data_IF_817632458577
#
_entry.id   IF_817632458577
#
_cell.length_a   1.000
_cell.length_b   1.000
_cell.length_c   1.000
_cell.angle_alpha   90.00
_cell.angle_beta   90.00
_cell.angle_gamma   90.00
#
_symmetry.space_group_name_H-M   'P 1'
#
loop_
_entity.id
_entity.type
_entity.pdbx_description
1 polymer ?
#
# COMPACT_ATOMS: atom_id res chain seq x y z
N UNK A 1 8.48 -2.96 -9.12
CA UNK A 1 8.75 -4.23 -9.52
C UNK A 1 7.67 -5.24 -9.22
N UNK A 2 7.44 -6.61 -9.20
CA UNK A 2 6.95 -7.27 -8.96
C UNK A 2 7.38 -8.38 -8.75
N UNK A 3 6.85 -9.54 -7.74
CA UNK A 3 7.75 -10.18 -6.69
C UNK A 3 6.89 -11.55 -7.27
N UNK A 4 7.42 -12.33 -7.26
CA UNK A 4 6.92 -13.93 -7.36
C UNK A 4 6.50 -14.52 -6.03
N UNK A 5 7.37 -13.83 -5.30
CA UNK A 5 6.91 -14.66 -3.57
C UNK A 5 5.51 -14.70 -3.38
N UNK A 6 5.50 -15.68 -2.44
CA UNK A 6 3.83 -16.26 -1.98
C UNK A 6 3.13 -15.87 -1.33
N UNK A 7 3.91 -15.23 0.09
CA UNK A 7 3.82 -15.12 1.43
C UNK A 7 4.31 -13.56 1.76
N UNK A 8 3.80 -12.61 2.92
CA UNK A 8 4.27 -11.24 2.96
C UNK A 8 5.78 -11.50 3.51
N UNK A 9 5.53 -12.53 4.09
CA UNK A 9 6.96 -12.52 5.09
C UNK A 9 8.20 -12.71 3.70
N UNK A 10 7.88 -13.92 2.91
CA UNK A 10 8.86 -13.95 1.59
C UNK A 10 9.21 -12.88 1.05
N UNK A 11 8.03 -12.07 0.73
CA UNK A 11 8.46 -10.40 0.15
C UNK A 11 9.42 -10.02 0.74
N UNK A 12 9.12 -9.43 1.85
CA UNK A 12 9.81 -8.84 2.84
C UNK A 12 11.35 -9.64 3.04
N UNK A 13 11.29 -10.89 3.07
CA UNK A 13 12.97 -11.32 3.31
C UNK A 13 13.72 -11.23 1.30
N UNK A 14 12.99 -11.27 0.72
CA UNK A 14 13.83 -10.62 -0.43
C UNK A 14 14.63 -8.78 -0.52
N UNK A 15 14.16 -7.88 0.15
CA UNK A 15 14.54 -6.65 -0.21
C UNK A 15 15.60 -6.31 0.52
N UNK A 16 16.29 -5.19 -0.01
CA UNK A 16 17.30 -4.93 0.50
C UNK A 16 17.40 -4.50 2.06
N UNK A 17 18.14 -4.39 2.73
CA UNK A 17 17.89 -3.92 4.49
C UNK A 17 17.33 -2.87 4.47
N UNK A 18 17.71 -1.62 3.77
CA UNK A 18 17.29 -0.53 3.64
C UNK A 18 15.86 -0.61 3.64
N UNK A 19 15.10 -1.21 2.10
CA UNK A 19 13.59 -1.44 1.99
C UNK A 19 13.35 -2.28 3.15
N UNK A 20 13.71 -3.22 3.48
CA UNK A 20 13.13 -3.84 4.67
C UNK A 20 12.66 -3.18 5.63
N UNK A 21 13.56 -2.28 6.72
CA UNK A 21 12.90 -1.48 7.81
C UNK A 21 11.56 -0.43 7.14
N UNK A 22 12.00 0.19 6.25
CA UNK A 22 11.11 0.94 5.70
C UNK A 22 9.61 0.62 4.99
N UNK A 23 9.53 -1.11 4.81
CA UNK A 23 8.38 -1.87 3.97
C UNK A 23 8.01 -1.90 5.39
N UNK A 24 8.46 -2.53 6.57
CA UNK A 24 8.07 -3.26 7.72
C UNK A 24 7.48 -2.24 8.35
N UNK A 25 8.38 -1.14 8.75
CA UNK A 25 7.24 0.19 9.04
C UNK A 25 5.91 0.56 8.87
N UNK A 26 5.86 0.23 7.58
CA UNK A 26 4.73 1.06 6.66
C UNK A 26 3.83 -0.35 6.77
N UNK A 27 4.07 -1.58 6.85
CA UNK A 27 3.57 -2.54 7.01
C UNK A 27 2.91 -2.55 8.33
N UNK A 28 3.53 -2.31 9.48
CA UNK A 28 3.01 -2.44 10.76
C UNK A 28 2.39 -1.45 11.14
N UNK A 29 2.12 0.17 10.76
CA UNK A 29 1.53 1.54 10.51
C UNK A 29 0.12 0.78 9.87
N UNK A 30 0.17 0.30 8.78
CA UNK A 30 -1.37 0.01 8.33
C UNK A 30 -1.86 -1.34 9.00
N UNK A 31 -1.34 -2.21 9.26
CA UNK A 31 -1.91 -3.16 10.23
C UNK A 31 -2.79 -2.75 11.73
N UNK A 32 -1.85 -1.62 12.43
CA UNK A 32 -2.37 -1.11 13.44
C UNK A 32 -3.31 -0.15 13.01
N UNK A 33 -3.76 0.58 12.17
CA UNK A 33 -4.43 0.97 11.89
C UNK A 33 -6.32 0.59 10.67
N UNK A 34 -5.31 -0.55 10.40
CA UNK A 34 -7.07 -1.18 9.26
C UNK A 34 -7.95 -1.85 10.01
N UNK A 35 -9.31 -1.40 9.14
CA UNK A 35 -10.53 -2.01 9.91
C UNK A 35 -10.84 -3.29 10.14
N UNK A 36 -11.39 -3.55 10.88
CA UNK A 36 -12.10 -4.93 11.14
C UNK A 36 -12.90 -5.66 9.83
N UNK A 37 -12.08 -7.10 9.19
CA UNK A 37 -12.87 -7.33 7.86
C UNK A 37 -11.84 -7.37 6.54
N UNK A 38 -11.17 -6.33 6.80
CA UNK A 38 -9.80 -6.39 5.58
C UNK A 38 -8.52 -7.56 5.99
N UNK A 39 -8.06 -8.21 4.98
CA UNK A 39 -7.28 -8.91 5.04
C UNK A 39 -5.72 -8.75 4.46
N UNK A 40 -4.54 -9.16 4.82
CA UNK A 40 -3.30 -9.14 4.12
C UNK A 40 -2.59 -10.01 3.52
N UNK A 41 -2.43 -9.77 2.25
CA UNK A 41 -2.28 -10.82 1.15
C UNK A 41 -1.26 -10.39 0.32
N UNK A 42 -1.03 -11.47 -0.57
CA UNK A 42 0.20 -11.29 -2.07
C UNK A 42 -0.58 -10.96 -3.02
N UNK A 43 -0.45 -9.35 -3.94
CA UNK A 43 -1.73 -9.20 -4.62
C UNK A 43 -1.38 -8.20 -5.50
N UNK A 44 -1.10 -9.08 -7.02
CA UNK A 44 -0.86 -8.20 -8.21
C UNK A 44 1.12 -8.19 -7.81
N UNK A 45 1.40 -8.94 -7.28
CA UNK A 45 2.99 -8.96 -7.03
C UNK A 45 3.52 -7.75 -5.64
N UNK A 46 2.55 -7.49 -4.61
CA UNK A 46 2.61 -6.72 -4.12
C UNK A 46 1.84 -7.15 -2.78
N UNK A 47 2.77 -5.90 -0.99
CA UNK A 47 1.85 -6.60 -0.02
C UNK A 47 0.35 -5.91 -0.09
N UNK A 48 -0.78 -6.46 -0.56
CA UNK A 48 -2.11 -6.28 -0.65
C UNK A 48 -3.04 -6.66 0.78
N UNK A 49 -3.95 -4.88 0.83
CA UNK A 49 -4.99 -5.28 1.87
C UNK A 49 -6.43 -5.54 1.24
N UNK A 50 -6.76 -6.10 0.99
CA UNK A 50 -7.98 -6.34 0.33
C UNK A 50 -9.74 -6.80 1.30
N UNK A 51 -10.55 -6.80 0.86
CA UNK A 51 -11.67 -7.16 1.43
C UNK A 51 -11.98 -8.68 1.08
N UNK A 52 -12.10 -9.84 1.63
CA UNK A 52 -12.14 -10.81 0.85
C UNK A 52 -13.39 -11.21 0.65
N UNK A 53 -13.30 -12.44 -0.42
CA UNK A 53 -14.53 -12.37 -0.89
C UNK A 53 -15.60 -13.07 0.31
N UNK A 54 -15.24 -13.40 1.38
CA UNK A 54 -15.86 -13.84 2.18
C UNK A 54 -16.81 -13.05 2.95
N UNK A 55 -16.30 -11.22 2.50
CA UNK A 55 -17.18 -10.38 2.75
C UNK A 55 -17.78 -9.91 1.44
N UNK A 56 -17.23 -9.72 0.49
CA UNK A 56 -17.82 -8.87 -0.79
C UNK A 56 -17.84 -10.63 -1.79
N UNK A 57 -18.53 -11.45 -2.09
CA UNK A 57 -18.27 -12.25 -2.69
C UNK A 57 -18.09 -11.83 -4.23
N UNK A 58 -18.59 -10.78 -5.05
CA UNK A 58 -18.66 -10.23 -6.21
C UNK A 58 -16.77 -10.47 -6.40
N UNK A 59 -16.13 -9.93 -5.33
CA UNK A 59 -14.75 -9.92 -6.04
C UNK A 59 -14.77 -8.28 -6.43
N UNK A 60 -13.54 -8.09 -6.78
CA UNK A 60 -12.76 -6.91 -7.57
C UNK A 60 -13.37 -6.91 -9.48
N UNK A 61 -14.37 -5.95 -9.86
CA UNK A 61 -14.67 -5.39 -10.66
C UNK A 61 -13.98 -5.94 -12.15
N UNK A 62 -12.83 -5.81 -12.08
CA UNK A 62 -12.06 -5.87 -13.43
C UNK A 62 -11.65 -7.21 -13.30
N UNK A 63 -11.49 -8.02 -11.75
CA UNK A 63 -11.45 -9.58 -11.87
C UNK A 63 -12.10 -9.94 -11.18
N UNK A 64 -13.21 -11.03 -10.52
CA UNK A 64 -13.72 -11.04 -9.54
C UNK A 64 -13.26 -12.48 -9.07
N UNK A 65 -12.42 -12.79 -9.76
CA UNK A 65 -11.68 -14.21 -9.00
C UNK A 65 -10.20 -13.77 -7.99
N UNK A 66 -10.41 -12.47 -8.07
CA UNK A 66 -9.49 -11.51 -7.14
C UNK A 66 -10.17 -10.74 -6.10
N UNK A 67 -10.05 -10.73 -4.73
CA UNK A 67 -10.16 -10.06 -3.61
C UNK A 67 -10.14 -8.13 -4.15
N UNK A 68 -11.56 -7.55 -3.73
CA UNK A 68 -11.78 -6.24 -3.83
C UNK A 68 -10.48 -5.52 -2.95
N UNK A 69 -9.00 -4.64 -4.00
CA UNK A 69 -7.88 -4.20 -3.42
C UNK A 69 -8.64 -2.69 -3.02
N UNK A 70 -7.96 -2.60 -1.86
CA UNK A 70 -7.87 -1.45 -0.94
C UNK A 70 -6.63 -0.62 -0.59
N UNK A 71 -5.62 -1.19 -0.15
CA UNK A 71 -3.95 -0.66 -0.07
C UNK A 71 -3.56 -1.73 -0.69
N UNK A 72 -2.22 -1.01 -1.50
CA UNK A 72 -1.25 -2.04 -1.87
C UNK A 72 -0.17 -1.72 -1.67
N UNK A 73 1.42 -2.09 -1.15
CA UNK A 73 2.25 -1.59 -0.68
C UNK A 73 3.48 -2.08 -1.70
N UNK A 74 4.58 -1.62 -1.93
CA UNK A 74 5.44 -2.19 -3.03
C UNK A 74 6.91 -1.45 -3.51
N UNK A 75 8.21 -2.13 -2.76
CA UNK A 75 9.01 -1.69 -2.64
C UNK A 75 9.58 -1.38 -4.74
N UNK A 76 9.66 -0.74 -4.49
CA UNK A 76 9.90 -0.53 -6.65
C UNK A 76 11.72 0.02 -6.59
N UNK A 77 11.69 -0.18 -8.13
CA UNK A 77 13.28 -0.03 -8.24
C UNK A 77 13.88 1.69 -7.21
N UNK A 78 13.61 2.59 -7.99
CA UNK A 78 13.41 4.05 -7.11
C UNK A 78 12.72 4.18 -6.03
N UNK A 79 11.65 3.73 -5.87
CA UNK A 79 10.90 4.69 -4.65
C UNK A 79 10.19 3.37 -3.97
N UNK A 80 9.05 3.22 -2.68
CA UNK A 80 8.49 2.87 -2.09
C UNK A 80 7.02 3.21 -2.47
N UNK A 81 5.87 2.72 -3.36
CA UNK A 81 4.76 2.61 -3.67
C UNK A 81 3.93 2.65 -2.90
N UNK A 82 2.69 3.30 -2.52
CA UNK A 82 1.42 3.37 -1.44
C UNK A 82 0.33 3.66 -2.44
N UNK A 83 -0.50 2.72 -2.68
CA UNK A 83 -2.09 2.61 -3.22
C UNK A 83 -2.84 2.49 -2.50
N UNK A 84 -3.65 3.73 -2.42
CA UNK A 84 -4.56 4.13 -1.52
C UNK A 84 -5.96 3.89 -1.86
N UNK A 85 -6.89 3.11 -2.25
CA UNK A 85 -8.04 3.69 -3.22
C UNK A 85 -9.26 4.33 -2.17
N UNK A 86 -9.20 4.00 -0.62
CA UNK A 86 -9.80 5.15 0.11
C UNK A 86 -9.45 6.53 -0.22
N UNK A 87 -8.04 6.65 -0.47
CA UNK A 87 -7.55 8.18 0.12
C UNK A 87 -7.91 8.88 -1.82
N UNK A 88 -7.95 8.32 -2.80
CA UNK A 88 -8.01 8.40 -4.28
C UNK A 88 -9.75 8.70 -4.24
N UNK A 89 -10.95 8.06 -3.73
CA UNK A 89 -12.30 8.04 -4.06
C UNK A 89 -12.63 9.00 -3.11
N UNK A 90 -12.10 9.86 -1.57
CA UNK A 90 -12.75 10.59 -0.59
C UNK A 90 -11.74 12.01 -1.07
N UNK A 91 -12.59 12.72 -1.46
CA UNK A 91 -11.95 14.05 -1.74
C UNK A 91 -11.39 15.08 -0.31
N UNK A 92 -12.52 14.75 0.87
CA UNK A 92 -12.24 15.35 1.87
C UNK A 92 -10.59 14.79 2.47
N UNK A 93 -10.73 13.14 2.30
CA UNK A 93 -9.44 12.60 2.83
C UNK A 93 -8.39 13.15 2.18
N UNK A 94 -8.18 12.88 0.49
CA UNK A 94 -7.44 13.43 -0.39
C UNK A 94 -6.80 15.05 0.18
N UNK A 95 -7.35 16.00 0.31
CA UNK A 95 -7.39 17.49 0.65
C UNK A 95 -6.88 17.32 2.04
N UNK A 96 -6.88 16.31 3.33
CA UNK A 96 -6.52 16.46 4.53
C UNK A 96 -4.79 15.44 4.55
N UNK A 97 -4.89 14.53 3.42
CA UNK A 97 -3.53 13.93 3.26
C UNK A 97 -2.61 14.96 2.80
N UNK A 98 -2.92 15.84 1.68
CA UNK A 98 -1.94 17.03 0.77
C UNK A 98 -1.62 17.43 1.93
N UNK A 99 -2.49 19.00 2.67
CA UNK A 99 -1.87 19.41 3.61
C UNK A 99 -1.38 18.76 5.11
N UNK A 100 -1.46 17.77 5.18
CA UNK A 100 -0.70 17.41 6.24
C UNK A 100 0.58 16.56 5.96
N UNK A 101 0.86 16.71 5.04
CA UNK A 101 2.26 15.66 4.61
C UNK A 101 3.16 17.27 4.31
N UNK A 102 2.62 18.23 3.66
CA UNK A 102 3.25 19.57 3.55
C UNK A 102 3.66 19.71 4.84
N UNK A 103 3.12 19.48 5.96
CA UNK A 103 3.43 19.92 7.11
C UNK A 103 4.13 19.50 7.87
N UNK A 104 3.96 17.80 7.40
CA UNK A 104 5.13 16.88 8.50
C UNK A 104 6.34 15.99 7.81
N UNK A 105 6.28 16.72 6.24
CA UNK A 105 7.61 15.94 5.58
C UNK A 105 8.25 17.37 4.73
N UNK A 106 9.21 17.29 4.45
CA UNK A 106 10.16 18.40 4.12
C UNK A 106 10.15 18.41 2.25
N UNK A 107 9.68 17.17 1.74
CA UNK A 107 10.26 16.76 0.50
C UNK A 107 8.84 17.24 -0.64
N UNK A 108 9.18 17.26 -1.59
CA UNK A 108 7.69 17.38 -2.27
C UNK A 108 7.06 16.31 -2.09
N UNK A 109 5.72 16.25 -2.23
CA UNK A 109 4.54 15.21 -2.29
C UNK A 109 4.52 14.88 -3.67
N UNK A 110 4.82 13.10 -3.79
CA UNK A 110 4.85 12.86 -5.07
C UNK A 110 3.58 11.86 -5.44
N UNK A 111 2.91 12.40 -5.56
CA UNK A 111 1.57 11.66 -6.20
C UNK A 111 1.22 11.48 -7.95
N UNK A 112 1.22 10.18 -8.14
CA UNK A 112 0.83 9.43 -9.59
C UNK A 112 -1.03 9.42 -9.30
N UNK A 113 -1.41 8.68 -10.76
CA UNK A 113 -3.06 8.98 -10.49
C UNK A 113 -3.62 8.00 -9.41
N UNK A 114 -2.52 6.74 -9.15
CA UNK A 114 -3.07 5.75 -8.30
C UNK A 114 -1.89 5.65 -6.90
N UNK A 115 -0.63 6.04 -7.20
CA UNK A 115 -0.21 5.55 -5.97
C UNK A 115 0.46 6.90 -5.82
N UNK A 116 1.35 7.30 -4.38
CA UNK A 116 1.77 7.80 -3.43
C UNK A 116 3.61 7.05 -3.47
N UNK A 117 4.48 8.14 -3.67
CA UNK A 117 5.66 7.86 -4.06
C UNK A 117 6.88 8.12 -3.02
N UNK A 118 7.38 7.35 -2.13
CA UNK A 118 8.20 7.65 -0.85
C UNK A 118 9.80 7.30 -2.03
N UNK A 119 10.13 8.76 -2.20
CA UNK A 119 11.45 8.10 -2.59
C UNK A 119 12.73 8.06 -1.54
N UNK A 120 12.40 8.57 -0.48
CA UNK A 120 13.37 8.76 0.76
C UNK A 120 12.76 7.90 1.71
N UNK A 121 13.33 6.96 2.53
CA UNK A 121 12.81 5.74 3.20
C UNK A 121 12.72 6.48 4.63
N UNK A 122 13.11 7.42 4.91
CA UNK A 122 12.64 8.21 6.43
C UNK A 122 11.98 9.22 6.69
N UNK A 123 10.86 9.36 4.55
CA UNK A 123 9.67 9.94 4.65
C UNK A 123 8.28 9.10 5.14
N UNK A 124 8.66 7.67 5.41
CA UNK A 124 7.63 6.67 6.18
C UNK A 124 7.35 6.22 7.39
#
# INVERSE_FOLDING_TARGET
MRSEAKTVEQYLSELPEERYEAMTQLRKTILENLPIGFEESMNYGMIGYVVPHSIYPQGYHSNPKLPVPYINIASQKNFIALYHMGLYSDPLLMSWWVENYAKEVNTKLDMGKSCIRFKKTTNI
#
